data_IF_927913271580
#
_entry.id   IF_927913271580
#
_cell.length_a   1.000
_cell.length_b   1.000
_cell.length_c   1.000
_cell.angle_alpha   90.00
_cell.angle_beta   90.00
_cell.angle_gamma   90.00
#
_symmetry.space_group_name_H-M   'P 1'
#
loop_
_entity.id
_entity.type
_entity.pdbx_description
1 polymer ?
#
# COMPACT_ATOMS: atom_id res chain seq x y z
N UNK A 1 10.43 -0.98 -17.37
CA UNK A 1 10.96 -1.95 -15.95
C UNK A 1 11.49 -2.87 -16.74
N UNK A 2 12.77 -3.58 -16.19
CA UNK A 2 12.71 -5.11 -16.52
C UNK A 2 12.13 -5.97 -15.72
N UNK A 3 11.56 -6.69 -16.27
CA UNK A 3 10.54 -7.74 -15.96
C UNK A 3 11.23 -8.87 -14.98
N UNK A 4 11.36 -8.52 -13.91
CA UNK A 4 12.02 -8.88 -12.69
C UNK A 4 11.03 -10.08 -12.17
N UNK A 5 11.57 -11.32 -13.25
CA UNK A 5 10.69 -12.96 -12.98
C UNK A 5 11.57 -13.11 -11.54
N UNK A 6 11.88 -13.01 -10.20
CA UNK A 6 12.65 -13.52 -9.46
C UNK A 6 12.15 -14.61 -8.77
N UNK A 7 12.95 -15.48 -8.68
CA UNK A 7 12.58 -16.78 -7.88
C UNK A 7 11.71 -16.56 -6.09
N UNK A 8 11.24 -17.41 -5.95
CA UNK A 8 10.44 -17.44 -4.44
C UNK A 8 11.92 -17.23 -3.62
N UNK A 9 11.67 -16.56 -2.26
CA UNK A 9 12.06 -17.04 -1.41
C UNK A 9 12.52 -17.98 -0.67
N UNK A 10 13.22 -18.62 -0.33
CA UNK A 10 13.44 -20.05 0.58
C UNK A 10 13.57 -20.07 1.34
N UNK A 11 14.26 -18.84 2.39
CA UNK A 11 14.33 -18.17 3.48
C UNK A 11 13.07 -18.54 4.44
N UNK A 12 12.16 -19.90 5.42
CA UNK A 12 11.10 -19.62 5.86
C UNK A 12 11.55 -18.45 6.82
N UNK A 13 11.17 -17.81 7.30
CA UNK A 13 10.57 -16.33 8.47
C UNK A 13 9.44 -17.78 9.16
N UNK A 14 9.65 -17.11 10.42
CA UNK A 14 8.82 -17.76 11.51
C UNK A 14 7.82 -17.43 10.92
N UNK A 15 6.80 -19.03 11.31
CA UNK A 15 5.02 -19.04 11.05
C UNK A 15 4.36 -17.53 11.57
N UNK A 16 4.52 -16.62 12.03
CA UNK A 16 4.01 -15.45 12.57
C UNK A 16 4.75 -14.16 11.24
N UNK A 17 5.37 -14.29 10.61
CA UNK A 17 5.77 -13.21 9.33
C UNK A 17 5.11 -13.25 8.59
N UNK A 18 3.80 -13.51 8.26
CA UNK A 18 2.55 -13.62 7.62
C UNK A 18 1.81 -12.25 8.09
N UNK A 19 2.21 -11.63 8.82
CA UNK A 19 1.21 -10.16 9.49
C UNK A 19 0.97 -9.20 8.48
N UNK A 20 0.13 -8.82 7.85
CA UNK A 20 -0.15 -7.71 7.11
C UNK A 20 0.61 -6.17 8.00
N UNK A 21 1.06 -5.68 7.02
CA UNK A 21 1.69 -4.00 7.80
C UNK A 21 0.24 -3.24 8.11
N UNK A 22 -0.22 -3.24 7.58
CA UNK A 22 -1.81 -2.55 7.05
C UNK A 22 -2.80 -3.32 8.46
N UNK A 23 -2.68 -4.48 8.59
CA UNK A 23 -3.44 -4.93 9.71
C UNK A 23 -3.18 -4.85 11.30
N UNK A 24 -1.42 -4.52 11.05
CA UNK A 24 -0.27 -4.87 12.20
C UNK A 24 -0.47 -3.38 12.74
N UNK A 25 -0.56 -2.36 11.80
CA UNK A 25 -0.89 -1.10 12.83
C UNK A 25 -1.82 -0.48 13.23
N UNK A 26 -2.29 0.20 13.87
CA UNK A 26 -3.13 0.66 14.48
C UNK A 26 -3.43 2.32 13.80
N UNK A 27 -3.99 2.10 12.66
CA UNK A 27 -4.30 3.35 11.41
C UNK A 27 -5.10 4.42 12.25
N UNK A 28 -5.89 4.07 12.89
CA UNK A 28 -6.79 5.33 14.11
C UNK A 28 -7.42 4.69 15.29
N UNK A 29 -6.39 4.60 16.01
CA UNK A 29 -6.55 4.11 17.88
C UNK A 29 -7.09 5.16 18.46
N UNK A 30 -8.02 5.80 18.27
CA UNK A 30 -8.66 7.07 19.34
C UNK A 30 -9.79 6.03 20.07
N UNK A 31 -9.68 6.35 21.55
CA UNK A 31 -10.37 5.52 22.53
C UNK A 31 -11.99 5.83 22.49
N UNK A 32 -12.43 4.79 22.37
CA UNK A 32 -11.99 3.38 22.69
C UNK A 32 -12.46 2.63 21.55
N UNK A 33 -12.40 3.23 20.33
CA UNK A 33 -12.23 2.26 18.86
C UNK A 33 -11.18 1.35 18.61
N UNK A 34 -9.64 2.28 19.84
CA UNK A 34 -8.35 1.06 19.73
C UNK A 34 -8.89 -0.30 20.23
N UNK A 35 -9.96 -0.50 21.06
CA UNK A 35 -9.98 -1.84 22.01
C UNK A 35 -11.19 -2.43 21.23
N UNK A 36 -12.05 -1.79 19.64
CA UNK A 36 -12.90 -2.41 19.15
C UNK A 36 -12.45 -2.82 17.97
N UNK A 37 -10.43 -2.28 17.89
CA UNK A 37 -10.27 -2.65 16.28
C UNK A 37 -9.85 -4.38 16.66
N UNK A 38 -9.72 -5.14 17.80
CA UNK A 38 -9.30 -6.14 17.55
C UNK A 38 -10.24 -7.60 17.25
N UNK A 39 -11.58 -6.79 18.07
CA UNK A 39 -12.48 -7.83 18.00
C UNK A 39 -13.22 -7.49 16.78
N UNK A 40 -13.44 -6.13 16.12
CA UNK A 40 -13.91 -6.30 14.35
C UNK A 40 -13.27 -6.82 13.96
N UNK A 41 -11.49 -6.82 13.49
CA UNK A 41 -11.01 -7.59 12.58
C UNK A 41 -11.59 -9.14 12.91
N UNK A 42 -10.89 -9.72 13.95
CA UNK A 42 -11.75 -11.16 14.04
C UNK A 42 -13.07 -11.32 13.97
N UNK A 43 -14.28 -10.49 14.39
CA UNK A 43 -15.21 -11.07 13.54
C UNK A 43 -16.01 -10.90 12.27
N UNK A 44 -14.94 -9.81 11.56
CA UNK A 44 -14.64 -9.70 10.04
C UNK A 44 -14.17 -11.22 9.16
N UNK A 45 -13.00 -11.33 10.04
CA UNK A 45 -12.47 -12.78 9.44
C UNK A 45 -13.32 -13.86 9.87
N UNK A 46 -14.26 -13.99 10.83
CA UNK A 46 -14.66 -15.34 11.42
C UNK A 46 -16.22 -15.06 9.97
N UNK A 47 -16.88 -13.55 9.86
CA UNK A 47 -17.39 -13.69 8.75
C UNK A 47 -17.53 -14.19 7.19
N UNK A 48 -15.98 -14.02 6.52
CA UNK A 48 -15.41 -14.43 5.37
C UNK A 48 -14.98 -16.07 5.41
N UNK A 49 -14.71 -16.22 6.94
CA UNK A 49 -14.59 -17.61 6.68
C UNK A 49 -16.11 -18.43 6.09
N UNK A 50 -16.85 -17.80 7.10
CA UNK A 50 -19.06 -18.39 6.93
C UNK A 50 -19.07 -18.06 5.26
N UNK A 51 -19.02 -16.75 5.17
CA UNK A 51 -19.38 -16.27 4.07
C UNK A 51 -18.98 -16.35 2.60
N UNK A 52 -17.68 -16.63 2.89
CA UNK A 52 -16.73 -17.25 1.88
C UNK A 52 -16.13 -16.28 1.10
N UNK A 53 -15.17 -15.73 0.50
CA UNK A 53 -13.77 -14.71 -0.20
C UNK A 53 -15.05 -14.35 -1.25
N UNK A 54 -14.98 -12.79 -1.81
CA UNK A 54 -15.68 -12.42 -2.79
C UNK A 54 -14.68 -12.73 -4.18
N UNK A 55 -15.27 -13.10 -5.50
CA UNK A 55 -14.66 -13.06 -6.43
C UNK A 55 -13.98 -12.06 -7.02
N UNK A 56 -12.80 -12.22 -7.58
CA UNK A 56 -12.11 -10.92 -8.28
C UNK A 56 -12.56 -10.43 -8.72
N UNK A 57 -12.80 -9.30 -9.55
CA UNK A 57 -13.34 -8.28 -10.17
C UNK A 57 -13.00 -8.71 -11.47
N UNK A 58 -13.53 -7.93 -12.79
CA UNK A 58 -13.36 -7.84 -13.80
C UNK A 58 -12.13 -7.26 -14.04
N UNK A 59 -10.90 -7.72 -14.77
CA UNK A 59 -10.26 -6.67 -15.11
C UNK A 59 -9.82 -5.35 -15.74
N UNK A 60 -9.12 -4.51 -15.01
CA UNK A 60 -8.79 -3.41 -16.03
C UNK A 60 -8.42 -3.67 -17.88
N UNK A 61 -8.93 -2.28 -18.37
CA UNK A 61 -8.29 -2.50 -19.36
C UNK A 61 -7.38 -2.17 -19.51
N UNK A 62 -6.39 -1.63 -18.82
CA UNK A 62 -4.86 -1.23 -18.76
C UNK A 62 -4.47 -2.46 -18.18
N UNK A 63 -3.07 -2.59 -18.43
CA UNK A 63 -1.92 -3.95 -18.25
C UNK A 63 -1.29 -2.57 -17.26
N UNK A 64 -0.03 -3.63 -16.70
CA UNK A 64 0.69 -3.37 -16.08
C UNK A 64 2.00 -3.04 -16.99
N UNK A 65 2.90 -1.63 -16.69
CA UNK A 65 3.25 -0.88 -17.72
C UNK A 65 2.80 -0.11 -18.61
N UNK A 66 1.27 -0.25 -18.84
CA UNK A 66 0.73 0.62 -19.84
C UNK A 66 0.88 2.70 -19.21
N UNK A 67 1.14 2.72 -20.08
CA UNK A 67 1.21 4.43 -19.47
C UNK A 67 -0.51 5.09 -19.71
N UNK A 68 -0.90 6.02 -18.98
CA UNK A 68 -2.25 6.42 -18.71
C UNK A 68 -2.41 7.91 -18.33
N UNK A 69 -3.01 8.86 -18.53
CA UNK A 69 -3.06 9.91 -18.06
C UNK A 69 -4.24 9.99 -17.57
N UNK A 70 -4.28 10.40 -15.84
CA UNK A 70 -5.51 10.95 -15.11
C UNK A 70 -6.44 12.05 -16.25
N UNK A 71 -7.51 11.91 -16.10
CA UNK A 71 -8.66 12.48 -16.62
C UNK A 71 -8.89 14.04 -15.73
N UNK A 72 -9.12 14.95 -16.67
CA UNK A 72 -9.08 16.41 -15.90
C UNK A 72 -9.89 16.38 -14.47
N UNK A 73 -10.15 17.09 -13.63
CA UNK A 73 -10.55 17.61 -12.54
C UNK A 73 -12.16 17.28 -12.97
N UNK A 74 -12.96 18.22 -13.65
CA UNK A 74 -14.13 18.13 -14.27
C UNK A 74 -14.60 17.07 -14.94
N UNK A 75 -13.51 16.63 -15.96
CA UNK A 75 -14.08 15.08 -16.58
C UNK A 75 -14.80 14.00 -15.80
N UNK A 76 -13.87 13.74 -14.44
CA UNK A 76 -14.19 13.36 -13.22
C UNK A 76 -15.32 13.39 -12.36
N UNK A 77 -15.32 14.65 -12.54
CA UNK A 77 -16.42 14.97 -11.28
C UNK A 77 -17.39 14.44 -11.86
N UNK A 78 -17.80 14.57 -13.04
CA UNK A 78 -19.11 14.24 -13.67
C UNK A 78 -19.38 12.54 -13.84
N UNK A 79 -18.48 12.24 -13.64
CA UNK A 79 -18.64 10.90 -12.97
C UNK A 79 -18.63 9.84 -12.00
N UNK A 80 -19.04 11.08 -10.76
CA UNK A 80 -18.93 10.70 -9.32
C UNK A 80 -20.35 10.94 -9.11
N UNK A 81 -21.11 10.58 -8.10
CA UNK A 81 -22.15 10.48 -7.34
C UNK A 81 -22.26 11.58 -6.62
N UNK A 82 -23.02 11.90 -6.07
CA UNK A 82 -23.33 13.08 -4.93
C UNK A 82 -22.52 12.44 -3.28
N UNK A 83 -21.43 11.91 -3.56
CA UNK A 83 -20.86 11.00 -2.11
C UNK A 83 -19.04 10.72 -2.71
N UNK A 84 -19.26 11.73 -3.83
CA UNK A 84 -17.66 11.46 -5.06
C UNK A 84 -17.38 10.00 -4.73
N UNK A 85 -18.21 9.22 -5.01
CA UNK A 85 -18.04 7.74 -5.53
C UNK A 85 -18.31 7.33 -7.05
N UNK A 86 -17.51 6.41 -7.81
CA UNK A 86 -18.23 5.51 -8.99
C UNK A 86 -17.94 4.31 -8.05
N UNK A 87 -19.29 3.73 -8.99
CA UNK A 87 -19.56 2.45 -8.23
C UNK A 87 -18.86 1.22 -7.10
N UNK A 88 -19.09 3.07 -6.09
CA UNK A 88 -18.98 2.48 -4.95
C UNK A 88 -17.24 2.68 -4.25
N UNK A 89 -16.89 2.98 -5.21
CA UNK A 89 -15.38 3.60 -4.88
C UNK A 89 -15.23 5.08 -4.84
N UNK A 90 -14.63 5.59 -3.60
CA UNK A 90 -14.64 6.70 -3.36
C UNK A 90 -13.43 7.12 -4.33
N UNK A 91 -13.44 8.67 -4.96
CA UNK A 91 -12.40 9.44 -5.08
C UNK A 91 -12.06 10.24 -4.00
N UNK A 92 -10.55 10.07 -3.35
CA UNK A 92 -10.89 10.47 -2.50
C UNK A 92 -9.58 12.37 -2.41
N UNK A 93 -9.46 12.86 -1.56
CA UNK A 93 -9.02 13.97 -1.33
C UNK A 93 -7.77 14.13 -2.16
N UNK A 94 -6.85 13.34 -2.17
CA UNK A 94 -5.59 13.04 -2.24
C UNK A 94 -5.71 12.88 -3.79
N UNK A 95 -6.48 12.18 -4.45
CA UNK A 95 -6.60 11.89 -6.24
C UNK A 95 -6.55 13.39 -6.73
N UNK A 96 -7.37 14.08 -6.71
CA UNK A 96 -7.13 15.46 -7.26
C UNK A 96 -5.69 15.70 -7.62
N UNK A 97 -5.41 15.51 -6.93
CA UNK A 97 -3.67 15.95 -6.95
C UNK A 97 -2.98 15.49 -8.21
N UNK A 98 -3.79 14.31 -8.52
CA UNK A 98 -2.94 13.34 -9.85
C UNK A 98 -4.07 13.70 -11.46
N UNK A 99 -5.19 14.81 -11.12
CA UNK A 99 -5.63 14.99 -12.46
C UNK A 99 -4.88 15.89 -13.21
N UNK A 100 -4.71 14.94 -14.23
CA UNK A 100 -4.42 15.81 -16.08
C UNK A 100 -2.95 15.18 -16.33
N UNK A 101 -2.27 14.48 -14.56
CA UNK A 101 -0.98 13.82 -15.10
C UNK A 101 -0.95 12.68 -15.61
N UNK A 102 0.31 12.34 -15.93
CA UNK A 102 0.39 11.04 -17.05
C UNK A 102 1.27 10.05 -15.91
N UNK A 103 1.03 8.83 -15.91
CA UNK A 103 1.04 7.65 -15.54
C UNK A 103 1.91 6.32 -15.58
N UNK A 104 2.33 5.47 -15.19
CA UNK A 104 2.44 3.85 -15.61
C UNK A 104 2.10 3.18 -14.74
N UNK A 105 0.96 2.33 -15.59
CA UNK A 105 -0.03 1.23 -14.26
C UNK A 105 0.86 0.60 -13.55
N UNK A 106 0.86 0.28 -12.29
CA UNK A 106 1.79 -0.53 -11.70
C UNK A 106 1.44 -1.87 -11.08
N UNK A 107 -0.41 -1.80 -10.98
CA UNK A 107 -0.63 -2.97 -10.23
C UNK A 107 -2.46 -3.24 -10.90
N UNK A 108 -2.75 -4.19 -11.44
CA UNK A 108 -4.71 -4.31 -11.78
C UNK A 108 -4.89 -4.89 -10.25
N UNK A 109 -5.75 -4.16 -10.39
CA UNK A 109 -6.58 -4.24 -8.34
C UNK A 109 -7.89 -4.75 -8.64
N UNK A 110 -7.91 -5.93 -8.57
CA UNK A 110 -9.65 -7.14 -8.77
C UNK A 110 -9.90 -7.88 -7.33
N UNK A 111 -9.32 -7.23 -5.96
CA UNK A 111 -10.08 -7.82 -5.01
C UNK A 111 -8.62 -6.61 -3.67
N UNK A 112 -9.55 -6.11 -2.94
CA UNK A 112 -8.40 -6.08 -1.75
C UNK A 112 -9.57 -5.77 -0.11
N UNK A 113 -8.80 -5.55 0.39
CA UNK A 113 -8.96 -5.70 2.18
C UNK A 113 -9.14 -3.88 1.95
N UNK A 114 -10.65 -3.89 2.38
CA UNK A 114 -11.25 -2.30 2.95
C UNK A 114 -10.53 -1.58 4.58
N UNK A 115 -10.88 -0.75 4.78
CA UNK A 115 -10.30 0.22 6.05
C UNK A 115 -11.05 -0.60 7.27
N UNK A 116 -12.02 -1.44 6.72
CA UNK A 116 -12.91 -2.62 7.88
C UNK A 116 -12.70 -3.77 7.74
N UNK A 117 -11.46 -4.55 7.20
CA UNK A 117 -11.13 -5.80 7.65
C UNK A 117 -11.66 -6.70 6.95
N UNK A 118 -12.39 -5.86 5.37
CA UNK A 118 -13.26 -6.77 4.84
C UNK A 118 -13.08 -7.05 2.99
N UNK A 119 -12.89 -8.06 2.90
CA UNK A 119 -12.50 -8.43 1.58
C UNK A 119 -13.42 -7.88 0.48
N UNK A 120 -12.97 -7.09 -0.27
CA UNK A 120 -14.28 -6.37 -1.09
C UNK A 120 -13.70 -6.80 -2.23
N UNK A 121 -14.60 -7.62 -3.34
CA UNK A 121 -14.40 -6.87 -5.16
C UNK A 121 -14.09 -5.72 -5.56
N UNK A 122 -13.50 -5.52 -6.26
CA UNK A 122 -12.92 -4.09 -7.10
C UNK A 122 -12.90 -4.95 -8.70
N UNK A 123 -13.71 -3.96 -9.31
CA UNK A 123 -13.68 -4.21 -11.15
C UNK A 123 -13.19 -3.38 -11.56
N UNK A 124 -12.23 -2.85 -12.59
CA UNK A 124 -12.05 -1.87 -13.90
C UNK A 124 -11.11 -0.74 -13.00
N UNK A 125 -10.08 -1.73 -12.23
CA UNK A 125 -9.70 -0.58 -11.40
C UNK A 125 -7.80 -1.00 -11.09
N UNK A 126 -7.20 -0.09 -11.41
CA UNK A 126 -5.54 0.05 -11.48
C UNK A 126 -5.05 0.79 -10.09
N UNK A 127 -4.17 0.60 -9.84
CA UNK A 127 -2.56 1.59 -9.49
C UNK A 127 -1.62 2.31 -10.54
N UNK A 128 -1.06 3.53 -10.11
CA UNK A 128 -0.41 4.15 -11.08
C UNK A 128 0.61 4.52 -9.90
N UNK A 129 1.69 4.23 -10.63
CA UNK A 129 3.15 4.37 -10.24
C UNK A 129 3.75 5.70 -9.18
N UNK A 130 4.06 5.82 -8.12
CA UNK A 130 4.31 6.90 -7.48
C UNK A 130 2.95 7.71 -6.81
N UNK A 131 1.69 7.20 -7.32
CA UNK A 131 0.00 7.85 -7.17
C UNK A 131 -0.79 7.12 -5.26
N UNK A 132 0.12 7.59 -4.66
CA UNK A 132 -0.30 7.45 -2.71
C UNK A 132 -0.95 8.30 -2.63
N UNK A 133 -1.76 8.22 -1.28
CA UNK A 133 -2.44 9.40 -0.52
C UNK A 133 -1.36 9.98 0.48
N UNK A 134 0.58 10.19 0.40
CA UNK A 134 1.17 10.38 1.12
C UNK A 134 0.41 10.47 2.76
N UNK A 135 0.29 9.57 3.12
CA UNK A 135 -0.59 9.25 4.15
C UNK A 135 -1.43 10.83 4.90
N UNK A 136 -1.87 11.62 3.77
CA UNK A 136 -2.93 12.78 4.70
C UNK A 136 -4.09 11.92 4.90
N UNK A 137 -4.67 12.67 6.18
CA UNK A 137 -5.11 12.42 6.66
C UNK A 137 -5.84 13.59 7.20
N UNK A 138 -7.56 13.52 7.94
CA UNK A 138 -8.25 14.29 8.15
C UNK A 138 -7.58 15.33 9.83
N UNK A 139 -6.57 14.49 10.33
CA UNK A 139 -5.87 14.82 11.25
C UNK A 139 -4.33 15.92 10.82
N UNK A 140 -4.21 16.95 11.30
CA UNK A 140 -2.45 16.76 10.97
C UNK A 140 -1.34 16.60 10.96
N UNK A 141 -1.49 15.65 11.42
CA UNK A 141 -0.42 14.21 11.63
C UNK A 141 -0.41 13.44 10.32
N UNK A 142 -1.25 13.05 9.84
CA UNK A 142 -1.75 12.06 8.93
C UNK A 142 -1.27 10.35 8.97
N UNK A 143 -1.94 8.97 8.58
CA UNK A 143 -1.66 8.38 8.61
C UNK A 143 -0.15 7.71 8.47
N UNK A 144 0.61 8.16 7.95
CA UNK A 144 2.28 7.67 7.57
C UNK A 144 2.43 6.54 6.63
N UNK A 145 0.56 5.76 5.82
CA UNK A 145 1.59 4.33 5.40
C UNK A 145 1.39 4.96 3.69
N UNK A 146 1.09 6.02 3.53
CA UNK A 146 0.76 6.15 1.74
C UNK A 146 0.31 4.96 0.54
N UNK A 147 -0.60 4.85 1.60
CA UNK A 147 -1.91 3.79 0.46
C UNK A 147 -1.50 3.96 -0.68
N UNK A 148 -1.91 3.12 -1.49
CA UNK A 148 -1.92 3.09 -3.01
C UNK A 148 -2.77 3.75 -3.56
N UNK A 149 -3.28 4.85 -4.61
CA UNK A 149 -4.59 5.39 -4.91
C UNK A 149 -4.91 4.32 -5.87
N UNK A 150 -6.89 4.21 -5.73
CA UNK A 150 -7.49 3.89 -6.56
C UNK A 150 -7.35 4.29 -7.81
N UNK A 151 -7.21 3.99 -9.07
CA UNK A 151 -7.78 4.59 -10.11
C UNK A 151 -9.01 3.95 -11.02
N UNK A 152 -10.02 4.20 -11.68
CA UNK A 152 -10.92 3.28 -12.23
C UNK A 152 -10.18 3.47 -13.63
N UNK A 153 -10.87 2.77 -14.15
CA UNK A 153 -11.09 2.63 -15.77
C UNK A 153 -11.82 4.17 -16.40
N UNK A 154 -12.70 4.55 -16.07
CA UNK A 154 -13.46 5.55 -16.18
C UNK A 154 -12.81 6.65 -16.13
N UNK A 155 -11.42 6.74 -15.32
CA UNK A 155 -11.00 8.47 -15.03
C UNK A 155 -9.71 8.21 -15.57
N UNK A 156 -9.26 7.58 -16.66
CA UNK A 156 -8.32 7.17 -17.16
C UNK A 156 -8.09 7.24 -18.82
N UNK A 157 -7.44 7.85 -19.63
CA UNK A 157 -7.03 7.71 -20.64
C UNK A 157 -6.10 7.37 -21.23
N UNK A 158 -5.36 6.34 -22.20
CA UNK A 158 -4.17 5.84 -22.49
C UNK A 158 -3.50 6.82 -23.17
N UNK A 159 -2.34 6.68 -22.92
CA UNK A 159 -1.11 7.64 -23.63
C UNK A 159 0.05 6.86 -23.94
N UNK A 160 0.94 7.82 -24.85
CA UNK A 160 1.71 6.46 -25.38
C UNK A 160 3.01 7.02 -24.93
N UNK A 161 3.07 8.62 -24.45
CA UNK A 161 4.23 9.23 -23.67
C UNK A 161 4.37 9.08 -22.61
N UNK A 162 5.62 8.71 -22.53
CA UNK A 162 6.07 8.32 -21.24
C UNK A 162 5.86 9.90 -20.10
N UNK A 163 5.67 10.28 -18.81
CA UNK A 163 6.25 11.00 -18.09
C UNK A 163 7.67 10.99 -17.73
N UNK A 164 8.55 12.28 -17.57
CA UNK A 164 9.44 12.14 -17.50
C UNK A 164 9.63 11.58 -15.94
N UNK A 165 10.35 10.50 -15.75
CA UNK A 165 10.76 10.14 -14.27
C UNK A 165 11.31 11.20 -13.14
N UNK A 166 10.98 11.80 -12.18
CA UNK A 166 12.35 13.00 -11.30
C UNK A 166 13.08 11.62 -10.81
N UNK A 167 14.22 12.07 -11.29
CA UNK A 167 15.15 11.52 -10.14
C UNK A 167 15.31 11.44 -8.89
N UNK A 168 15.82 10.38 -8.03
CA UNK A 168 15.79 10.49 -7.15
C UNK A 168 16.46 11.30 -6.44
N UNK A 169 16.27 11.93 -5.00
CA UNK A 169 17.21 12.65 -5.02
C UNK A 169 17.91 11.74 -3.33
N UNK A 170 17.81 10.98 -3.25
CA UNK A 170 18.62 9.81 -2.33
C UNK A 170 18.30 8.61 -2.72
N UNK A 171 19.13 7.17 -2.35
CA UNK A 171 18.72 6.00 -2.33
C UNK A 171 19.08 5.25 -1.36
N UNK A 172 18.37 4.25 -1.04
CA UNK A 172 18.90 3.31 0.07
C UNK A 172 19.03 1.71 -0.36
N UNK A 173 20.11 1.50 0.42
CA UNK A 173 20.17 -0.02 0.10
C UNK A 173 19.83 -1.15 1.10
N UNK A 174 18.91 -1.71 0.84
CA UNK A 174 18.44 -2.50 2.28
C UNK A 174 18.70 -3.54 2.66
N UNK A 175 19.38 -3.85 3.55
CA UNK A 175 20.33 -4.41 4.42
C UNK A 175 19.91 -6.24 4.44
N UNK A 176 21.12 -6.74 4.55
CA UNK A 176 21.27 -8.64 4.49
C UNK A 176 19.66 -8.98 5.77
N UNK A 177 18.92 -10.25 5.81
CA UNK A 177 18.03 -9.73 6.23
C UNK A 177 18.32 -10.83 7.54
N UNK A 178 19.53 -10.92 8.13
CA UNK A 178 20.82 -11.39 9.33
C UNK A 178 20.63 -10.31 9.85
N UNK A 179 21.07 -8.94 9.77
CA UNK A 179 21.07 -7.52 10.08
C UNK A 179 19.73 -7.15 10.67
N UNK A 180 18.45 -7.36 9.13
CA UNK A 180 17.25 -7.17 10.15
C UNK A 180 17.18 -7.77 10.95
N UNK A 181 17.32 -9.11 10.65
CA UNK A 181 16.54 -9.63 11.62
C UNK A 181 17.01 -9.70 13.42
N UNK A 182 18.18 -9.05 13.49
CA UNK A 182 18.98 -9.08 14.59
C UNK A 182 18.21 -8.12 15.31
N UNK A 183 17.33 -6.51 14.66
CA UNK A 183 16.59 -5.60 15.23
C UNK A 183 15.51 -5.86 15.33
N UNK A 184 14.88 -7.08 15.35
CA UNK A 184 13.41 -7.96 15.57
C UNK A 184 13.23 -8.16 16.87
N UNK A 185 11.92 -7.82 17.36
CA UNK A 185 11.87 -8.33 18.72
C UNK A 185 11.01 -9.78 18.31
N UNK A 186 10.81 -10.82 19.57
CA UNK A 186 10.23 -11.98 19.70
C UNK A 186 8.93 -11.85 18.62
N UNK A 187 8.39 -11.17 17.97
CA UNK A 187 7.02 -11.38 17.64
C UNK A 187 7.27 -10.39 15.76
N UNK A 188 9.02 -10.68 15.31
CA UNK A 188 9.63 -9.97 14.22
C UNK A 188 9.35 -8.52 13.71
N UNK A 189 9.00 -8.24 14.77
CA UNK A 189 8.66 -6.36 14.36
C UNK A 189 9.40 -5.69 14.84
N UNK A 190 9.97 -4.51 14.64
CA UNK A 190 10.28 -3.49 15.19
C UNK A 190 9.65 -2.43 15.18
N UNK A 191 9.90 -2.04 16.35
CA UNK A 191 8.68 -0.78 17.05
C UNK A 191 6.94 -0.90 16.65
N UNK A 192 6.69 -2.29 16.52
CA UNK A 192 5.47 -2.40 16.12
C UNK A 192 5.36 -2.82 14.74
N UNK A 193 6.53 -2.96 13.84
CA UNK A 193 6.49 -2.42 12.16
C UNK A 193 6.47 -4.04 12.47
N UNK A 194 5.58 -5.09 11.46
CA UNK A 194 6.42 -6.43 11.10
C UNK A 194 7.52 -6.05 10.03
N UNK A 195 8.47 -7.20 10.14
CA UNK A 195 9.47 -7.22 8.59
C UNK A 195 9.04 -8.94 8.31
N UNK A 196 7.95 -8.55 7.19
CA UNK A 196 7.42 -9.95 7.11
C UNK A 196 8.06 -10.14 5.41
N UNK A 197 7.79 -11.60 5.00
CA UNK A 197 8.57 -12.35 3.82
C UNK A 197 8.42 -11.39 2.74
N UNK A 198 7.34 -10.78 2.74
CA UNK A 198 7.49 -10.02 1.60
C UNK A 198 8.25 -9.11 1.16
N UNK A 199 8.78 -8.64 2.06
CA UNK A 199 9.76 -7.18 2.25
C UNK A 199 11.26 -8.51 2.11
N UNK A 200 11.38 -9.38 2.46
CA UNK A 200 13.21 -10.34 2.25
C UNK A 200 13.37 -10.10 0.46
N UNK A 201 12.03 -10.22 -0.48
CA UNK A 201 12.79 -10.11 -1.81
C UNK A 201 13.50 -8.95 -2.40
N UNK A 202 13.51 -8.06 -1.36
CA UNK A 202 14.29 -6.51 -1.36
C UNK A 202 15.29 -6.42 -1.05
N UNK A 203 16.06 -7.71 -0.26
CA UNK A 203 16.90 -7.74 0.33
C UNK A 203 18.53 -7.73 -0.76
N UNK A 204 18.76 -6.76 -0.01
CA UNK A 204 20.43 -5.99 -0.68
C UNK A 204 20.14 -5.34 -2.03
N UNK A 205 18.86 -4.81 -2.64
CA UNK A 205 18.12 -4.10 -3.79
C UNK A 205 18.67 -2.33 -3.26
N UNK A 206 19.37 -2.09 -4.14
CA UNK A 206 19.56 -0.42 -4.02
C UNK A 206 17.99 0.34 -4.84
N UNK A 207 17.04 1.09 -3.92
CA UNK A 207 16.31 1.47 -4.28
C UNK A 207 16.07 2.85 -4.23
N UNK A 208 15.43 3.88 -5.37
CA UNK A 208 14.85 5.40 -4.60
C UNK A 208 14.52 5.24 -3.41
N UNK A 209 14.80 6.07 -2.99
CA UNK A 209 13.76 6.83 -1.57
C UNK A 209 12.56 7.23 -2.05
N UNK A 210 11.39 7.04 -1.90
CA UNK A 210 10.27 7.78 -2.05
C UNK A 210 10.04 9.13 -0.99
N UNK A 211 10.02 8.78 -0.29
CA UNK A 211 10.32 9.45 1.04
C UNK A 211 10.42 9.50 2.37
N UNK A 212 10.94 10.11 3.08
CA UNK A 212 10.97 10.07 4.67
C UNK A 212 9.33 9.99 5.20
N UNK A 213 8.79 9.13 6.32
CA UNK A 213 7.75 9.06 6.71
C UNK A 213 7.78 9.95 8.04
N UNK A 214 7.85 10.58 8.46
CA UNK A 214 7.52 12.41 9.39
C UNK A 214 6.63 12.07 10.39
N UNK A 215 5.57 11.78 10.09
CA UNK A 215 4.34 11.62 10.91
C UNK A 215 3.33 10.24 10.63
N UNK A 216 3.64 9.53 11.67
CA UNK A 216 2.73 8.31 12.03
C UNK A 216 1.35 8.69 12.47
N UNK A 217 0.27 8.93 12.10
CA UNK A 217 -0.84 8.90 12.90
C UNK A 217 -1.00 7.38 13.24
N UNK A 218 -0.30 7.07 14.55
CA UNK A 218 -0.52 5.85 15.51
C UNK A 218 -1.50 6.70 16.51
N UNK A 219 -2.05 6.01 17.38
CA UNK A 219 -2.82 6.74 18.25
C UNK A 219 -2.09 7.61 19.20
N UNK A 220 -3.03 8.61 19.00
CA UNK A 220 -2.28 10.15 19.73
C UNK A 220 -1.66 9.95 21.32
N UNK A 221 -0.69 8.72 21.48
CA UNK A 221 0.20 8.30 22.72
C UNK A 221 1.39 7.78 22.03
N UNK A 222 0.99 7.21 20.84
CA UNK A 222 2.65 6.66 20.12
C UNK A 222 3.07 7.70 19.76
N UNK A 223 4.08 8.17 19.85
CA UNK A 223 5.22 9.49 19.56
C UNK A 223 6.03 8.94 18.36
N UNK A 224 6.55 9.98 17.70
CA UNK A 224 7.72 9.92 16.65
C UNK A 224 8.52 8.41 17.14
N UNK A 225 8.41 6.78 16.86
CA UNK A 225 9.27 6.30 17.25
C UNK A 225 10.21 5.63 16.05
N UNK A 226 11.81 6.64 15.64
CA UNK A 226 12.66 6.33 14.89
C UNK A 226 12.40 6.65 13.63
N UNK A 227 12.98 6.77 12.64
CA UNK A 227 12.88 6.85 11.28
C UNK A 227 12.68 5.73 10.10
N UNK A 228 11.54 6.69 9.14
CA UNK A 228 10.78 5.60 8.16
C UNK A 228 11.21 6.21 7.21
N UNK A 229 11.35 5.32 5.91
CA UNK A 229 10.72 5.70 5.04
C UNK A 229 9.81 4.55 4.00
N UNK A 230 9.65 5.35 2.76
CA UNK A 230 9.06 4.58 1.68
C UNK A 230 10.04 4.65 1.01
N UNK A 231 10.15 3.30 -0.47
CA UNK A 231 10.84 2.91 -1.32
C UNK A 231 9.93 3.30 -2.61
N UNK A 232 10.75 3.65 -3.83
CA UNK A 232 10.03 3.69 -4.55
C UNK A 232 9.21 2.35 -5.47
N UNK A 233 8.59 1.94 -5.95
CA UNK A 233 8.44 0.55 -6.85
C UNK A 233 8.30 -0.26 -5.75
N UNK A 234 8.56 -0.19 -4.63
CA UNK A 234 8.26 -1.31 -3.73
C UNK A 234 7.02 -1.48 -2.41
N UNK A 235 6.10 -2.13 -3.09
CA UNK A 235 4.85 -2.39 -2.72
C UNK A 235 4.69 -4.24 -2.06
N UNK A 236 3.37 -3.95 -1.08
CA UNK A 236 2.93 -5.42 -0.30
C UNK A 236 2.20 -5.85 -2.22
N UNK A 237 2.56 -7.13 -2.66
CA UNK A 237 1.80 -7.99 -3.36
C UNK A 237 0.54 -8.89 -2.67
N UNK A 238 0.53 -8.57 -1.48
CA UNK A 238 -0.88 -9.14 -0.75
C UNK A 238 -0.50 -10.51 -0.05
N UNK A 239 0.99 -11.01 -0.20
CA UNK A 239 1.39 -11.93 0.67
C UNK A 239 1.07 -12.68 2.15
N UNK A 240 1.14 -11.38 2.83
CA UNK A 240 0.33 -11.87 4.15
C UNK A 240 -0.83 -12.42 3.82
N UNK A 241 -1.87 -12.20 3.20
CA UNK A 241 -3.52 -12.42 2.79
C UNK A 241 -3.17 -13.25 1.67
N UNK A 242 -2.03 -13.64 1.27
CA UNK A 242 -2.22 -14.72 -0.17
C UNK A 242 -3.20 -15.60 -0.01
N UNK A 243 -3.58 -16.48 0.97
CA UNK A 243 -4.81 -16.87 0.71
C UNK A 243 -6.58 -16.56 0.70
N UNK A 244 -6.18 -15.34 0.80
CA UNK A 244 -7.40 -14.20 0.56
C UNK A 244 -7.18 -12.96 -0.77
N UNK A 245 -6.66 -13.18 -1.56
CA UNK A 245 -5.68 -12.65 -2.33
C UNK A 245 -6.14 -11.26 -2.72
N UNK A 246 -5.28 -10.28 -2.06
CA UNK A 246 -5.35 -8.88 -1.85
C UNK A 246 -4.06 -8.46 -2.87
N UNK A 247 -4.89 -7.38 -3.06
CA UNK A 247 -4.33 -6.64 -4.51
C UNK A 247 -4.50 -4.48 -3.79
N UNK A 248 -4.38 -4.72 -2.67
CA UNK A 248 -4.47 -3.71 -1.69
C UNK A 248 -3.19 -2.20 -2.56
N UNK A 249 -1.91 -3.35 -2.63
CA UNK A 249 -0.60 -2.43 -2.76
C UNK A 249 0.04 -1.70 -2.18
N UNK A 250 -0.58 -1.75 -0.83
CA UNK A 250 0.02 -1.32 0.67
C UNK A 250 1.61 -0.74 0.43
N UNK A 251 1.76 0.52 0.56
CA UNK A 251 3.16 0.63 1.12
C UNK A 251 3.98 -0.27 2.33
N UNK A 252 5.04 -0.23 1.95
CA UNK A 252 5.59 -1.05 2.97
C UNK A 252 6.83 -0.03 3.46
N UNK A 253 6.66 0.07 5.10
CA UNK A 253 7.38 0.81 5.85
C UNK A 253 8.79 0.15 6.62
N UNK A 254 9.69 1.28 5.90
CA UNK A 254 11.82 0.86 5.84
C UNK A 254 11.91 1.35 7.63
N UNK A 255 12.36 0.89 8.27
CA UNK A 255 12.98 1.61 9.49
C UNK A 255 14.61 2.05 9.03
N UNK A 256 14.56 2.96 9.51
CA UNK A 256 16.21 3.67 9.07
C UNK A 256 17.27 2.05 9.40
N UNK A 257 17.10 1.62 10.63
CA UNK A 257 18.31 0.39 10.68
C UNK A 257 17.66 -0.84 10.12
N UNK A 258 17.19 -0.57 8.89
CA UNK A 258 17.09 -1.70 7.85
C UNK A 258 17.31 -1.56 6.30
N UNK A 259 17.90 -0.28 6.12
CA UNK A 259 18.69 0.93 5.35
C UNK A 259 20.10 0.56 5.55
N UNK A 260 20.84 1.02 3.96
CA UNK A 260 21.60 1.79 4.28
C UNK A 260 21.64 2.88 2.98
N UNK A 261 21.45 4.37 3.82
CA UNK A 261 21.13 5.65 3.29
C UNK A 261 22.12 5.99 2.58
N UNK A 262 21.82 6.25 1.18
CA UNK A 262 23.13 6.91 0.48
C UNK A 262 22.66 8.12 -0.07
#
# INVERSE_FOLDING_TARGET
>A
MPNLNLPAPTAQLPLQAARCQYEGLPIHAHLPFGVLRPTRRIREHARMRLSGIPTQGTPSRYSVGDWVTVRSAEEIRTTLDATDRLRGLWFTGSQWSFCGGTYQVEHVVRRMMDDHYRMRRVARTVTLCAATCAGAGPDDAGCGLGCALLFRDEWLQPTQTPAPRPEPARYATVRSLQEIQQTLDTSGTLLGVPFHTAMARFVGLRLPVLREVRSRALPRWQYQVGEWYQLDGVRCAGEPLAGLGCDRQCALLWHRSWLVLE
#
